data_IF_546947089847
#
_entry.id   IF_546947089847
#
_cell.length_a   1.000
_cell.length_b   1.000
_cell.length_c   1.000
_cell.angle_alpha   90.00
_cell.angle_beta   90.00
_cell.angle_gamma   90.00
#
_symmetry.space_group_name_H-M   'P 1'
#
loop_
_entity.id
_entity.type
_entity.pdbx_description
1 polymer ?
#
# COMPACT_ATOMS: atom_id res chain seq x y z
N UNK A 1 -3.77 -10.52 -9.85
CA UNK A 1 -4.86 -10.02 -8.20
C UNK A 1 -4.40 -8.76 -7.99
N UNK A 2 -6.03 -8.45 -7.60
CA UNK A 2 -5.79 -6.87 -7.42
C UNK A 2 -6.63 -7.22 -5.92
N UNK A 3 -6.24 -5.94 -5.21
CA UNK A 3 -6.27 -6.02 -3.40
C UNK A 3 -6.50 -4.54 -3.37
N UNK A 4 -7.34 -4.22 -2.86
CA UNK A 4 -7.31 -2.59 -1.80
C UNK A 4 -7.58 -2.80 -0.28
N UNK A 5 -6.20 -2.07 0.07
CA UNK A 5 -5.91 -2.17 1.38
C UNK A 5 -6.18 -0.63 2.13
N UNK A 6 -7.13 -0.72 3.37
CA UNK A 6 -7.50 0.53 3.76
C UNK A 6 -6.53 1.07 4.79
N UNK A 7 -6.20 1.73 4.63
CA UNK A 7 -5.09 2.73 5.59
C UNK A 7 -5.54 4.10 5.86
N UNK A 8 -4.98 4.19 7.27
CA UNK A 8 -4.96 5.68 8.09
C UNK A 8 -3.67 6.72 8.23
N UNK A 9 -3.85 7.82 8.06
CA UNK A 9 -2.64 8.19 8.40
C UNK A 9 -1.95 8.84 7.24
N UNK A 10 -3.09 8.57 5.85
CA UNK A 10 -1.73 9.30 4.48
C UNK A 10 -2.90 10.76 4.22
N UNK A 11 -2.50 11.69 4.36
CA UNK A 11 -3.10 12.99 4.41
C UNK A 11 -2.51 14.01 3.23
N UNK A 12 -1.49 13.38 2.47
CA UNK A 12 -0.68 14.45 1.76
C UNK A 12 -0.14 13.48 0.48
N UNK A 13 0.16 14.16 -0.65
CA UNK A 13 0.57 14.23 -1.75
C UNK A 13 1.99 13.15 -1.65
N UNK A 14 3.15 13.36 -0.60
CA UNK A 14 4.09 13.05 -0.39
C UNK A 14 3.68 11.40 0.16
N UNK A 15 2.66 11.13 1.00
CA UNK A 15 2.32 10.07 1.69
C UNK A 15 2.37 9.08 0.66
N UNK A 16 1.19 9.52 -0.38
CA UNK A 16 0.66 8.35 -1.41
C UNK A 16 2.30 8.12 -2.17
N UNK A 17 3.17 8.70 -2.49
CA UNK A 17 4.21 8.56 -3.03
C UNK A 17 5.16 7.78 -2.56
N UNK A 18 5.38 8.00 -1.10
CA UNK A 18 6.23 7.32 0.13
C UNK A 18 6.28 5.37 -0.19
N UNK A 19 4.06 5.78 0.11
CA UNK A 19 4.13 4.16 -0.22
C UNK A 19 3.89 3.36 -1.50
N UNK A 20 3.58 4.11 -2.19
CA UNK A 20 3.80 3.70 -3.57
C UNK A 20 5.25 3.11 -3.61
N UNK A 21 6.30 3.84 -3.42
CA UNK A 21 7.81 3.78 -3.53
C UNK A 21 8.18 2.60 -2.79
N UNK A 22 7.56 1.71 -1.39
CA UNK A 22 7.74 1.22 -0.64
C UNK A 22 7.24 -0.58 -1.30
N UNK A 23 5.61 0.05 -1.91
CA UNK A 23 5.30 -1.24 -2.29
C UNK A 23 6.25 -1.87 -3.71
N UNK A 24 6.33 -0.76 -4.21
CA UNK A 24 7.29 -1.16 -5.52
C UNK A 24 8.37 -1.94 -5.37
N UNK A 25 8.88 -1.83 -4.46
CA UNK A 25 10.19 -2.92 -3.40
C UNK A 25 9.96 -4.24 -3.53
N UNK A 26 8.77 -4.51 -3.54
CA UNK A 26 8.09 -5.63 -3.18
C UNK A 26 8.21 -6.77 -4.42
N UNK A 27 8.87 -8.13 -4.41
CA UNK A 27 9.08 -8.41 -6.17
C UNK A 27 7.76 -8.80 -6.89
N UNK A 28 6.38 -9.43 -6.09
CA UNK A 28 5.31 -10.08 -6.58
C UNK A 28 4.48 -8.48 -6.98
N UNK A 29 5.32 -7.64 -7.10
CA UNK A 29 3.63 -5.83 -6.73
C UNK A 29 4.08 -5.83 -8.31
N UNK A 30 3.35 -5.51 -9.22
CA UNK A 30 3.35 -5.05 -10.60
C UNK A 30 2.66 -3.56 -10.34
N UNK A 31 1.52 -3.27 -9.69
CA UNK A 31 1.38 -2.00 -9.79
C UNK A 31 0.31 -1.68 -8.39
N UNK A 32 1.00 -0.47 -8.24
CA UNK A 32 0.62 0.36 -6.83
C UNK A 32 0.06 1.41 -6.95
N UNK A 33 -1.30 1.98 -6.41
CA UNK A 33 -1.88 3.16 -6.75
C UNK A 33 -2.61 3.15 -5.51
N UNK A 34 -1.81 4.64 -4.70
CA UNK A 34 -2.01 4.90 -3.60
C UNK A 34 -3.17 6.58 -3.63
N UNK A 35 -4.23 6.85 -2.71
CA UNK A 35 -5.32 7.84 -2.76
C UNK A 35 -5.20 8.06 -1.12
N UNK A 36 -4.23 9.17 -1.18
CA UNK A 36 -4.68 9.76 0.46
C UNK A 36 -6.20 10.57 0.44
N UNK A 37 -6.41 10.75 -0.54
CA UNK A 37 -8.34 10.95 -0.11
C UNK A 37 -8.80 10.04 0.50
N UNK A 38 -8.76 9.12 -0.56
CA UNK A 38 -10.02 7.65 0.66
C UNK A 38 -8.91 7.06 1.61
N UNK A 39 -7.95 7.07 1.71
CA UNK A 39 -7.36 6.49 2.33
C UNK A 39 -6.91 4.97 2.22
N UNK A 40 -7.19 4.36 0.82
CA UNK A 40 -7.14 3.35 0.26
C UNK A 40 -5.82 3.13 -1.09
N UNK A 41 -5.32 1.81 -0.78
CA UNK A 41 -3.85 1.63 -1.76
C UNK A 41 -4.61 0.22 -2.28
N UNK A 42 -5.04 0.96 -3.64
CA UNK A 42 -4.87 -0.46 -4.37
C UNK A 42 -3.18 -1.16 -4.99
N UNK A 43 -3.57 -2.74 -4.82
CA UNK A 43 -1.98 -3.32 -5.07
C UNK A 43 -2.63 -4.44 -6.39
N UNK A 44 -1.95 -4.49 -7.18
CA UNK A 44 -1.78 -5.35 -8.48
C UNK A 44 -0.93 -6.45 -7.98
N UNK A 45 -1.06 -7.91 -7.96
CA UNK A 45 0.09 -8.42 -7.38
C UNK A 45 0.19 -9.80 -8.15
N UNK A 46 0.78 -10.72 -7.99
CA UNK A 46 0.00 -12.47 -8.65
C UNK A 46 0.50 -12.88 -7.62
N UNK A 47 0.79 -13.14 -6.11
CA UNK A 47 0.58 -13.98 -5.01
C UNK A 47 -0.47 -13.30 -4.14
N UNK A 48 -1.43 -14.62 -3.43
CA UNK A 48 -2.17 -13.58 -2.47
C UNK A 48 -1.27 -12.90 -1.17
N UNK A 49 -0.27 -14.17 -1.09
CA UNK A 49 0.42 -13.79 0.65
C UNK A 49 1.50 -12.54 0.47
N UNK A 50 1.41 -12.13 -0.94
CA UNK A 50 1.80 -10.46 -0.97
C UNK A 50 1.11 -9.50 -0.19
N UNK A 51 0.02 -9.34 -0.19
CA UNK A 51 -0.63 -8.77 0.57
C UNK A 51 -0.48 -8.64 2.07
N UNK A 52 0.12 -9.17 2.59
CA UNK A 52 0.53 -9.33 4.04
C UNK A 52 1.93 -8.77 4.52
N UNK A 53 2.47 -8.97 3.26
CA UNK A 53 3.99 -8.43 3.17
C UNK A 53 3.66 -6.60 2.84
N UNK A 54 2.76 -6.32 2.02
CA UNK A 54 2.22 -5.24 1.67
C UNK A 54 2.15 -4.56 3.10
N UNK A 55 0.82 -5.02 4.10
CA UNK A 55 0.40 -4.29 5.15
C UNK A 55 1.62 -4.01 5.83
N UNK A 56 2.11 -4.96 6.24
CA UNK A 56 3.50 -4.70 7.19
C UNK A 56 4.75 -3.55 6.65
N UNK A 57 4.85 -3.38 5.09
CA UNK A 57 5.36 -2.72 4.90
C UNK A 57 4.57 -1.04 5.14
N UNK A 58 3.56 -0.77 5.12
CA UNK A 58 3.05 0.26 5.26
C UNK A 58 2.98 0.24 6.69
N UNK A 59 2.71 -0.82 7.37
CA UNK A 59 3.00 -0.09 9.04
C UNK A 59 4.17 0.24 9.14
N UNK A 60 5.06 -0.34 8.45
CA UNK A 60 6.96 0.27 8.83
C UNK A 60 7.21 1.64 8.54
N UNK A 61 6.23 1.77 7.54
CA UNK A 61 6.51 3.49 6.70
C UNK A 61 5.59 4.32 7.66
N UNK A 62 4.83 4.06 8.87
CA UNK A 62 4.57 4.98 10.10
C UNK A 62 3.20 5.03 9.68
N UNK A 63 2.63 4.56 9.00
CA UNK A 63 0.93 4.25 8.61
C UNK A 63 -0.05 3.13 9.47
N UNK A 64 -1.16 3.42 9.32
CA UNK A 64 -2.37 2.03 10.15
C UNK A 64 -3.15 1.51 8.87
N UNK A 65 -3.33 0.49 9.03
CA UNK A 65 -3.78 -0.54 8.41
C UNK A 65 -5.13 -0.79 8.75
N UNK A 66 -5.97 -0.58 7.99
CA UNK A 66 -7.37 -0.01 8.55
C UNK A 66 -7.91 -1.79 8.25
N UNK A 67 -7.64 -2.08 7.11
CA UNK A 67 -7.93 -3.50 6.47
C UNK A 67 -7.55 -4.16 5.64
#
# INVERSE_FOLDING_TARGET
MKTTIMTEGMHCPGCENRVASILKNLEDIRKVKANAKNGTVTIRHTKPETIEHAKAAIREAGYEVVS
#
